data_IF_205028486490
#
_entry.id   IF_205028486490
#
_cell.length_a   1.000
_cell.length_b   1.000
_cell.length_c   1.000
_cell.angle_alpha   90.00
_cell.angle_beta   90.00
_cell.angle_gamma   90.00
#
_symmetry.space_group_name_H-M   'P 1'
#
loop_
_entity.id
_entity.type
_entity.pdbx_description
1 polymer ?
#
# COMPACT_ATOMS: atom_id res chain seq x y z
N UNK A 1 8.28 -13.39 9.46
CA UNK A 1 7.53 -12.92 10.09
C UNK A 1 6.60 -12.07 9.71
N UNK A 2 5.19 -11.87 9.86
CA UNK A 2 4.70 -10.88 9.85
C UNK A 2 5.38 -9.38 10.50
N UNK A 3 5.38 -8.60 10.09
CA UNK A 3 5.93 -6.99 10.52
C UNK A 3 5.01 -6.38 11.10
N UNK A 4 5.91 -5.79 12.28
CA UNK A 4 4.42 -4.73 12.86
C UNK A 4 4.50 -3.34 12.18
N UNK A 5 2.84 -2.73 12.43
CA UNK A 5 3.00 -1.72 11.47
C UNK A 5 4.14 -0.33 12.16
N UNK A 6 4.34 0.30 11.54
CA UNK A 6 4.97 1.60 11.28
C UNK A 6 4.11 2.75 12.33
N UNK A 7 2.87 2.82 11.64
CA UNK A 7 2.34 3.80 12.39
C UNK A 7 1.62 3.05 13.41
N UNK A 8 0.97 3.70 14.51
CA UNK A 8 -0.27 3.37 15.38
C UNK A 8 -1.18 2.99 15.01
N UNK A 9 -1.66 1.44 15.34
CA UNK A 9 -2.93 1.25 14.76
C UNK A 9 -3.89 1.59 15.38
N UNK A 10 -4.97 1.86 14.57
CA UNK A 10 -6.28 2.65 15.02
C UNK A 10 -7.27 1.24 15.06
N UNK A 11 -8.14 1.50 16.30
CA UNK A 11 -8.82 0.72 16.71
C UNK A 11 -10.82 0.70 16.06
N UNK A 12 -11.08 0.33 14.98
CA UNK A 12 -11.95 0.03 14.30
C UNK A 12 -12.95 -1.26 15.08
N UNK A 13 -13.80 -0.96 14.69
CA UNK A 13 -15.48 -2.08 14.72
C UNK A 13 -15.08 -2.62 13.25
N UNK A 14 -16.11 -4.03 13.48
CA UNK A 14 -15.93 -4.40 12.31
C UNK A 14 -17.45 -3.64 11.41
N UNK A 15 -16.99 -3.45 10.28
CA UNK A 15 -18.47 -3.18 9.75
C UNK A 15 -19.96 -3.85 9.44
N UNK A 16 -21.12 -3.41 10.27
CA UNK A 16 -22.47 -4.43 10.51
C UNK A 16 -22.67 -4.80 9.24
N UNK A 17 -22.49 -6.61 8.93
CA UNK A 17 -22.75 -7.32 8.15
C UNK A 17 -24.13 -7.96 8.40
N UNK A 18 -24.79 -8.64 7.68
CA UNK A 18 -26.38 -9.15 8.23
C UNK A 18 -26.02 -10.94 8.67
N UNK A 19 -25.21 -11.17 7.92
CA UNK A 19 -24.93 -12.57 9.18
C UNK A 19 -24.19 -12.71 10.21
N UNK A 20 -23.89 -11.55 10.45
CA UNK A 20 -23.19 -11.10 12.50
C UNK A 20 -24.23 -10.86 13.42
N UNK A 21 -25.85 -10.86 12.55
CA UNK A 21 -26.76 -11.27 13.48
C UNK A 21 -27.03 -12.55 13.78
N UNK A 22 -26.61 -13.70 12.85
CA UNK A 22 -26.73 -15.45 13.34
C UNK A 22 -25.22 -15.64 14.48
N UNK A 23 -24.51 -14.76 14.63
CA UNK A 23 -23.50 -15.15 16.17
C UNK A 23 -23.63 -15.14 17.21
N UNK A 24 -23.90 -16.21 18.40
CA UNK A 24 -23.49 -16.49 19.63
C UNK A 24 -23.79 -15.82 19.95
N UNK A 25 -22.41 -14.79 19.66
CA UNK A 25 -21.59 -14.41 20.65
C UNK A 25 -22.11 -13.05 21.08
N UNK A 26 -22.12 -11.97 21.90
CA UNK A 26 -22.67 -10.61 21.82
C UNK A 26 -22.07 -9.41 21.24
N UNK A 27 -21.64 -9.48 19.91
CA UNK A 27 -21.25 -8.90 18.97
C UNK A 27 -19.85 -9.00 18.55
N UNK A 28 -19.16 -8.31 17.50
CA UNK A 28 -17.79 -8.36 17.10
C UNK A 28 -17.20 -7.21 17.74
N UNK A 29 -16.24 -7.83 18.58
CA UNK A 29 -15.16 -6.50 18.97
C UNK A 29 -14.50 -5.36 18.51
N UNK A 30 -14.45 -3.68 18.45
CA UNK A 30 -13.39 -3.11 18.03
C UNK A 30 -11.64 -4.21 18.18
N UNK A 31 -10.65 -3.93 16.81
CA UNK A 31 -9.21 -4.36 16.81
C UNK A 31 -8.97 -3.10 16.31
N UNK A 32 -7.17 -3.53 16.85
CA UNK A 32 -6.55 -2.62 16.10
C UNK A 32 -5.87 -3.08 14.87
N UNK A 33 -5.68 -2.16 13.86
CA UNK A 33 -6.22 -2.08 12.72
C UNK A 33 -4.84 -0.97 12.18
N UNK A 34 -4.00 -1.33 11.11
CA UNK A 34 -3.00 -0.60 10.38
C UNK A 34 -3.59 0.36 10.24
N UNK A 35 -3.06 1.64 10.13
CA UNK A 35 -3.99 2.90 9.03
C UNK A 35 -3.80 2.82 7.68
N UNK A 36 -5.06 3.69 7.37
CA UNK A 36 -5.27 3.34 5.69
C UNK A 36 -4.02 3.61 4.96
N UNK A 37 -2.86 4.81 5.40
CA UNK A 37 -2.32 5.59 4.77
C UNK A 37 -1.42 4.54 4.98
N UNK A 38 -0.60 3.56 5.59
CA UNK A 38 0.29 2.24 5.67
C UNK A 38 -0.32 1.25 5.20
N UNK A 39 -1.67 0.68 5.02
CA UNK A 39 -2.19 0.23 4.18
C UNK A 39 -1.84 0.09 2.68
N UNK A 40 -1.99 1.41 2.30
CA UNK A 40 -1.84 2.03 0.85
C UNK A 40 -0.39 1.97 0.43
N UNK A 41 0.17 2.52 1.07
CA UNK A 41 1.59 2.20 0.90
C UNK A 41 2.10 0.88 1.01
N UNK A 42 1.92 0.02 1.67
CA UNK A 42 2.39 -1.43 1.57
C UNK A 42 1.58 -1.99 0.41
N UNK A 43 0.28 -1.69 -0.23
CA UNK A 43 -0.47 -2.33 -1.56
C UNK A 43 0.26 -1.60 -2.53
N UNK A 44 0.98 -0.09 -2.46
CA UNK A 44 1.51 0.28 -3.85
C UNK A 44 2.87 -0.54 -3.21
N UNK A 45 3.96 -0.69 -2.50
CA UNK A 45 5.29 -1.36 -2.93
C UNK A 45 4.96 -2.78 -3.19
N UNK A 46 3.87 -3.39 -2.66
CA UNK A 46 3.83 -4.64 -3.60
C UNK A 46 3.28 -4.94 -5.01
N UNK A 47 2.61 -3.68 -5.39
CA UNK A 47 2.28 -3.70 -6.55
C UNK A 47 3.25 -3.13 -7.33
N UNK A 48 3.66 -2.46 -7.23
CA UNK A 48 5.41 -2.18 -7.69
C UNK A 48 5.91 -3.31 -8.30
N UNK A 49 6.20 -4.49 -7.00
CA UNK A 49 7.15 -5.56 -7.60
C UNK A 49 6.38 -6.21 -8.33
N UNK A 50 5.37 -6.83 -7.79
CA UNK A 50 4.05 -7.62 -8.49
C UNK A 50 2.89 -7.26 -9.42
N UNK A 51 2.19 -7.54 -10.30
CA UNK A 51 1.28 -6.42 -10.41
C UNK A 51 0.23 -7.26 -10.65
N UNK A 52 -0.88 -7.39 -9.05
CA UNK A 52 -1.90 -8.48 -8.78
C UNK A 52 -3.20 -7.52 -8.33
N UNK A 53 -4.13 -8.26 -9.06
CA UNK A 53 -5.54 -7.93 -9.96
C UNK A 53 -6.23 -7.55 -8.51
N UNK A 54 -6.03 -8.59 -6.71
CA UNK A 54 -6.44 -7.66 -5.30
C UNK A 54 -5.97 -6.46 -5.29
N UNK A 55 -4.53 -6.55 -5.43
CA UNK A 55 -3.78 -5.23 -4.78
C UNK A 55 -4.49 -4.03 -5.75
N UNK A 56 -4.69 -4.01 -7.21
CA UNK A 56 -5.15 -3.06 -7.81
C UNK A 56 -6.62 -2.98 -7.64
N UNK A 57 -7.14 -3.93 -7.05
CA UNK A 57 -8.88 -3.13 -6.81
C UNK A 57 -9.07 -2.95 -5.70
N UNK A 58 -7.90 -3.21 -4.17
CA UNK A 58 -7.62 -2.45 -2.93
C UNK A 58 -6.91 -1.02 -3.39
N UNK A 59 -6.40 -0.64 -3.95
CA UNK A 59 -6.26 0.94 -4.73
C UNK A 59 -6.95 1.56 -5.28
N UNK A 60 -7.86 0.80 -5.78
CA UNK A 60 -9.06 1.69 -6.56
C UNK A 60 -9.91 1.94 -6.08
N UNK A 61 -10.31 0.81 -4.76
CA UNK A 61 -11.29 1.21 -3.43
C UNK A 61 -11.09 2.14 -2.59
N UNK A 62 -9.82 2.20 -2.44
CA UNK A 62 -9.32 3.57 -1.79
C UNK A 62 -9.00 4.72 -2.06
N UNK A 63 -8.84 4.79 -3.42
CA UNK A 63 -9.09 5.97 -4.35
C UNK A 63 -10.01 6.39 -4.46
N UNK A 64 -11.15 5.56 -4.49
CA UNK A 64 -12.60 6.10 -4.34
C UNK A 64 -13.07 6.81 -3.08
N UNK A 65 -12.57 6.36 -1.74
CA UNK A 65 -12.78 6.75 -0.41
C UNK A 65 -12.08 8.14 0.12
N UNK A 66 -13.26 9.11 0.16
CA UNK A 66 -12.45 10.47 1.04
C UNK A 66 -11.07 10.92 0.62
N UNK A 67 -10.77 11.83 1.54
CA UNK A 67 -9.73 12.47 1.68
C UNK A 67 -8.19 11.74 2.05
N UNK A 68 -6.98 11.43 1.09
CA UNK A 68 -6.15 10.60 1.74
C UNK A 68 -5.02 12.02 1.94
N UNK A 69 -4.13 11.43 2.71
CA UNK A 69 -3.12 11.78 3.52
C UNK A 69 -1.67 11.59 2.23
N UNK A 70 -1.75 12.01 1.23
CA UNK A 70 -1.40 11.79 -0.41
C UNK A 70 0.47 12.01 0.45
N UNK A 71 0.92 13.29 1.11
CA UNK A 71 2.63 13.23 1.68
C UNK A 71 2.44 11.90 2.23
N UNK A 72 2.00 11.67 3.51
CA UNK A 72 2.21 10.75 4.32
C UNK A 72 2.02 9.27 2.77
N UNK A 73 1.04 9.16 2.45
CA UNK A 73 1.23 7.67 1.34
C UNK A 73 2.59 7.51 0.81
N UNK A 74 2.94 8.42 -0.06
CA UNK A 74 4.10 8.68 -0.68
C UNK A 74 5.43 8.65 0.29
N UNK A 75 5.81 8.95 0.94
CA UNK A 75 6.56 9.19 2.12
C UNK A 75 6.58 7.21 2.56
N UNK A 76 5.87 7.04 2.83
CA UNK A 76 5.70 5.34 3.54
C UNK A 76 6.10 5.05 2.61
N UNK A 77 5.37 5.18 1.06
CA UNK A 77 5.52 4.15 -0.09
C UNK A 77 7.23 3.80 -0.21
N UNK A 78 7.85 4.96 -0.03
CA UNK A 78 8.92 5.08 -0.64
C UNK A 78 9.67 3.87 0.56
N UNK A 79 9.96 4.62 1.76
CA UNK A 79 10.31 3.89 3.17
C UNK A 79 10.17 2.24 2.88
N UNK A 80 8.80 1.86 2.05
CA UNK A 80 8.12 0.32 2.46
C UNK A 80 9.12 -0.28 1.24
N UNK A 81 9.26 0.47 -0.19
CA UNK A 81 9.95 -0.14 -1.45
C UNK A 81 11.49 -0.18 -0.61
N UNK A 82 12.12 0.61 -0.46
CA UNK A 82 13.22 1.06 0.39
C UNK A 82 13.12 -0.71 1.63
N UNK A 83 12.19 -0.73 2.17
CA UNK A 83 12.42 -1.44 2.89
C UNK A 83 12.90 -3.16 2.50
N UNK A 84 11.94 -3.04 1.11
CA UNK A 84 11.67 -4.46 0.08
C UNK A 84 13.09 -4.59 -0.86
N UNK A 85 13.59 -3.53 -0.71
CA UNK A 85 14.80 -4.02 -1.96
C UNK A 85 16.06 -3.89 -0.70
N UNK A 86 16.38 -3.86 -0.12
CA UNK A 86 17.72 -3.30 0.65
C UNK A 86 18.04 -3.94 1.96
N UNK A 87 16.42 -3.93 2.65
CA UNK A 87 16.33 -4.94 4.12
C UNK A 87 15.94 -6.49 3.50
N UNK A 88 14.96 -6.60 2.59
CA UNK A 88 14.37 -7.90 2.73
C UNK A 88 15.08 -8.71 1.37
N UNK A 89 15.67 -7.72 0.22
CA UNK A 89 16.09 -8.74 -0.64
C UNK A 89 15.07 -8.75 -1.90
N UNK A 90 13.70 -8.33 -1.55
CA UNK A 90 12.53 -9.25 -2.57
C UNK A 90 12.42 -8.73 -3.73
N UNK A 91 13.53 -7.18 -4.02
CA UNK A 91 13.27 -6.69 -4.91
C UNK A 91 14.60 -6.74 -5.87
N UNK A 92 15.24 -7.42 -7.24
CA UNK A 92 16.12 -7.30 -7.76
C UNK A 92 16.81 -6.18 -8.61
N UNK A 93 15.60 -5.83 -8.87
CA UNK A 93 15.96 -4.30 -9.82
C UNK A 93 16.05 -3.07 -8.76
N UNK A 94 16.74 -2.49 -8.75
CA UNK A 94 17.60 -1.39 -7.60
C UNK A 94 16.62 -0.08 -8.02
N UNK A 95 16.38 0.29 -8.76
CA UNK A 95 15.85 1.65 -9.14
C UNK A 95 14.17 1.41 -8.85
N UNK A 96 14.19 2.42 -7.95
CA UNK A 96 12.66 2.53 -7.75
C UNK A 96 12.42 3.58 -8.64
N UNK A 97 11.36 3.71 -9.37
CA UNK A 97 10.86 4.69 -10.60
C UNK A 97 9.68 5.18 -10.18
N UNK A 98 9.44 6.22 -9.41
CA UNK A 98 7.30 5.96 -9.54
C UNK A 98 6.32 6.38 -10.84
N UNK A 99 7.32 6.68 -12.30
CA UNK A 99 6.97 6.81 -13.80
C UNK A 99 6.78 5.26 -14.13
N UNK A 100 7.64 4.57 -13.96
CA UNK A 100 7.77 2.79 -14.08
C UNK A 100 6.43 1.94 -13.57
N UNK A 101 6.09 2.74 -12.55
CA UNK A 101 5.20 2.14 -11.12
C UNK A 101 3.50 2.37 -12.24
N UNK A 102 3.30 3.62 -12.58
CA UNK A 102 2.81 4.45 -12.65
C UNK A 102 2.26 3.91 -14.30
N UNK A 103 3.12 3.84 -15.05
CA UNK A 103 3.28 2.74 -16.12
C UNK A 103 1.79 2.31 -16.74
N UNK A 104 1.06 3.00 -17.73
CA UNK A 104 0.10 1.60 -18.00
C UNK A 104 0.61 0.56 -18.02
N UNK A 105 -0.37 -0.40 -17.47
CA UNK A 105 -0.35 -1.68 -17.33
C UNK A 105 -1.58 -2.65 -18.12
N UNK A 106 -0.75 -3.64 -19.42
CA UNK A 106 -2.03 -4.16 -19.96
C UNK A 106 -2.44 -5.26 -18.52
N UNK A 107 -3.85 -5.90 -18.85
CA UNK A 107 -4.54 -6.56 -18.18
C UNK A 107 -4.08 -8.17 -18.07
N UNK A 108 -2.89 -8.05 -18.88
CA UNK A 108 -2.20 -9.42 -19.03
C UNK A 108 -1.05 -9.36 -18.31
N UNK A 109 -0.75 -8.54 -18.06
CA UNK A 109 0.58 -8.24 -17.18
C UNK A 109 -0.03 -8.34 -15.83
N UNK A 110 -1.43 -8.31 -15.36
CA UNK A 110 -2.16 -8.47 -14.03
C UNK A 110 -2.50 -9.88 -13.63
N UNK A 111 -1.70 -10.27 -12.33
CA UNK A 111 -2.00 -11.81 -12.09
C UNK A 111 -3.38 -11.63 -11.51
N UNK A 112 -4.37 -12.36 -12.02
CA UNK A 112 -5.69 -12.44 -11.94
C UNK A 112 -6.10 -12.91 -9.96
N UNK A 113 -5.27 -13.26 -9.66
CA UNK A 113 -5.22 -13.72 -8.48
C UNK A 113 -6.70 -14.34 -7.93
N UNK A 114 -6.82 -15.08 -8.95
CA UNK A 114 -9.14 -15.56 -8.85
C UNK A 114 -9.29 -14.15 -7.95
N UNK A 115 -9.68 -13.23 -8.74
CA UNK A 115 -10.23 -12.15 -8.23
C UNK A 115 -11.78 -12.26 -8.35
N UNK A 116 -12.48 -13.16 -9.45
CA UNK A 116 -13.58 -12.88 -9.79
C UNK A 116 -14.82 -14.04 -8.61
N UNK A 117 -13.81 -14.77 -7.72
CA UNK A 117 -14.70 -15.56 -7.14
C UNK A 117 -15.08 -14.26 -4.88
N UNK A 118 -14.26 -13.50 -5.49
CA UNK A 118 -14.18 -12.24 -4.28
C UNK A 118 -14.89 -11.74 -4.41
N UNK A 119 -14.92 -10.36 -5.63
CA UNK A 119 -16.13 -9.12 -6.46
C UNK A 119 -16.65 -10.00 -8.13
N UNK A 120 -17.35 -9.08 -7.85
CA UNK A 120 -17.97 -8.69 -9.18
C UNK A 120 -18.88 -7.57 -9.41
N UNK A 121 -19.14 -6.68 -10.55
CA UNK A 121 -18.29 -7.30 -11.51
C UNK A 121 -16.34 -7.22 -11.94
N UNK A 122 -15.79 -7.82 -12.57
CA UNK A 122 -14.21 -7.94 -12.55
C UNK A 122 -14.15 -6.70 -13.96
N UNK A 123 -13.24 -5.48 -13.44
CA UNK A 123 -13.05 -4.90 -14.51
C UNK A 123 -11.73 -3.96 -13.99
N UNK A 124 -10.90 -4.92 -14.58
CA UNK A 124 -9.23 -4.51 -13.87
C UNK A 124 -8.76 -3.07 -14.86
N UNK A 125 -8.99 -3.18 -16.01
CA UNK A 125 -9.06 -2.36 -16.79
C UNK A 125 -9.85 -0.86 -16.44
N UNK A 126 -10.49 -0.58 -15.58
CA UNK A 126 -10.85 0.37 -14.85
C UNK A 126 -10.10 0.86 -14.35
N UNK A 127 -10.26 -0.11 -12.99
CA UNK A 127 -9.32 -0.12 -11.90
C UNK A 127 -7.99 0.28 -12.53
N UNK A 128 -7.61 0.02 -13.16
CA UNK A 128 -6.27 0.69 -13.72
C UNK A 128 -6.20 1.91 -13.99
N UNK A 129 -7.13 2.22 -14.82
CA UNK A 129 -7.39 3.77 -14.79
C UNK A 129 -7.39 4.61 -13.47
N UNK A 130 -8.25 3.93 -13.03
CA UNK A 130 -8.33 4.97 -11.59
C UNK A 130 -7.24 4.72 -10.81
N UNK A 131 -6.81 3.76 -10.70
CA UNK A 131 -5.78 3.53 -9.69
C UNK A 131 -4.15 4.91 -10.32
N UNK A 132 -4.09 5.19 -11.65
CA UNK A 132 -3.21 5.96 -12.32
C UNK A 132 -3.73 6.98 -12.16
N UNK A 133 -4.88 7.25 -12.35
CA UNK A 133 -5.56 9.11 -12.08
C UNK A 133 -5.49 9.15 -11.01
N UNK A 134 -5.49 8.38 -9.60
CA UNK A 134 -5.47 9.07 -8.20
C UNK A 134 -4.76 9.32 -7.61
N UNK A 135 -3.45 8.37 -8.31
CA UNK A 135 -2.37 7.94 -7.43
C UNK A 135 -1.04 8.68 -8.12
N UNK A 136 -1.33 9.96 -8.86
CA UNK A 136 -0.31 10.77 -9.75
C UNK A 136 0.52 11.31 -8.90
N UNK A 137 0.11 11.70 -7.75
CA UNK A 137 0.61 12.41 -6.84
C UNK A 137 2.06 12.16 -6.03
N UNK A 138 2.40 10.33 -6.73
CA UNK A 138 3.45 9.69 -6.36
C UNK A 138 4.84 10.10 -7.38
N UNK A 139 4.38 11.32 -8.13
CA UNK A 139 5.11 11.09 -9.24
C UNK A 139 6.14 12.88 -8.31
N UNK A 140 5.19 13.50 -7.63
CA UNK A 140 5.64 14.49 -7.12
C UNK A 140 6.54 14.47 -5.83
N UNK A 141 7.95 13.82 -5.88
CA UNK A 141 8.43 13.30 -4.93
C UNK A 141 9.76 14.70 -4.41
N UNK A 142 9.56 15.15 -3.57
CA UNK A 142 11.26 15.88 -2.55
C UNK A 142 12.12 15.50 -2.79
N UNK A 143 13.04 16.22 -2.62
CA UNK A 143 14.72 15.75 -2.54
C UNK A 143 14.87 14.60 -1.96
N UNK A 144 14.64 14.93 -0.74
CA UNK A 144 15.04 13.61 0.39
C UNK A 144 14.46 12.36 -0.28
N UNK A 145 13.07 11.81 -0.68
CA UNK A 145 12.50 11.34 -1.57
C UNK A 145 13.23 10.59 -2.41
N UNK A 146 13.55 12.23 -3.63
CA UNK A 146 14.26 11.07 -4.43
C UNK A 146 15.87 10.40 -3.76
N UNK A 147 16.55 10.95 -2.90
CA UNK A 147 17.54 10.07 -2.59
C UNK A 147 17.44 8.57 -2.26
N UNK A 148 16.12 8.15 -1.25
CA UNK A 148 15.82 7.52 -0.83
C UNK A 148 15.46 6.26 -1.80
N UNK A 149 14.84 6.70 -3.00
CA UNK A 149 14.37 6.34 -4.28
C UNK A 149 15.45 5.31 -5.08
N UNK A 150 16.48 5.68 -4.65
CA UNK A 150 18.12 5.35 -5.15
C UNK A 150 17.76 3.94 -4.45
N UNK A 151 17.19 3.67 -3.85
CA UNK A 151 17.55 2.10 -2.67
C UNK A 151 18.76 1.89 -1.98
N UNK A 152 19.89 3.17 -2.09
CA UNK A 152 20.91 2.66 -1.33
C UNK A 152 21.37 2.48 -0.08
N UNK A 153 21.88 1.20 -0.04
CA UNK A 153 21.87 0.36 0.94
C UNK A 153 23.10 0.79 1.64
N UNK A 154 23.90 1.77 1.38
CA UNK A 154 24.56 2.70 2.42
C UNK A 154 23.81 3.67 3.31
N UNK A 155 22.13 3.85 3.36
CA UNK A 155 21.38 4.90 4.07
C UNK A 155 20.78 3.68 4.71
N UNK A 156 20.81 2.46 5.10
CA UNK A 156 20.42 1.86 6.07
C UNK A 156 20.29 2.52 7.52
N UNK A 157 21.25 3.29 7.96
CA UNK A 157 20.99 3.64 9.46
C UNK A 157 19.94 4.94 9.30
N UNK A 158 19.84 5.85 8.26
CA UNK A 158 18.91 7.03 8.19
C UNK A 158 17.39 6.07 7.88
N UNK A 159 17.69 5.07 7.27
CA UNK A 159 15.83 4.55 7.14
C UNK A 159 15.67 4.01 8.56
N UNK A 160 16.52 3.53 9.09
CA UNK A 160 16.35 3.08 10.74
C UNK A 160 15.75 4.35 11.49
N UNK A 161 16.37 5.20 11.87
CA UNK A 161 15.84 6.28 11.96
C UNK A 161 14.69 7.21 11.55
N UNK A 162 14.44 6.70 10.66
CA UNK A 162 13.33 7.34 9.86
C UNK A 162 11.96 6.62 10.39
N UNK A 163 12.13 5.84 10.01
CA UNK A 163 11.10 4.82 10.94
C UNK A 163 11.02 4.93 12.65
N UNK A 164 11.85 4.97 12.78
CA UNK A 164 12.01 4.64 14.79
C UNK A 164 10.69 6.35 15.31
N UNK A 165 10.83 7.19 14.24
CA UNK A 165 10.26 8.43 14.58
C UNK A 165 8.43 8.31 13.90
N UNK A 166 8.31 7.56 12.98
CA UNK A 166 6.92 7.19 13.33
C UNK A 166 6.23 6.30 14.05
N UNK A 167 7.33 5.40 14.94
CA UNK A 167 5.96 4.66 15.90
C UNK A 167 6.33 5.60 17.17
N UNK A 168 6.84 6.82 17.08
CA UNK A 168 6.45 7.92 18.07
C UNK A 168 5.73 9.14 17.83
N UNK A 169 5.19 8.79 16.68
CA UNK A 169 4.02 9.72 16.51
C UNK A 169 2.45 9.57 16.64
N UNK A 170 2.04 10.91 17.42
CA UNK A 170 0.75 10.62 18.31
C UNK A 170 -0.13 10.82 17.23
#
# INVERSE_FOLDING_TARGET
>A
MPRRPWLKAQTLPFLPQPVHAGYDFGGLPAIPVVRVEEAIAEKLARYARVGLARDLFDLAWYGRTGAIDQQLIRYLWILKVYNDVVIDGRWSNRIFDPNAILAPRSVRDIDDEQIGYLTQPINIAAWEVEFRSRYAFLRDLNDDERQWATCHAGRRYEFIQLISKLDQSD
#
